data_IF_789801759586
#
_entry.id   IF_789801759586
#
_cell.length_a   1.000
_cell.length_b   1.000
_cell.length_c   1.000
_cell.angle_alpha   90.00
_cell.angle_beta   90.00
_cell.angle_gamma   90.00
#
_symmetry.space_group_name_H-M   'P 1'
#
loop_
_entity.id
_entity.type
_entity.pdbx_description
1 polymer ?
#
# COMPACT_ATOMS: atom_id res chain seq x y z
N UNK A 1 42.49 -2.40 -17.96
CA UNK A 1 40.51 -3.08 -17.84
C UNK A 1 39.99 -3.55 -17.17
N UNK A 2 40.97 -4.63 -16.25
CA UNK A 2 40.55 -5.16 -15.00
C UNK A 2 40.43 -4.31 -13.91
N UNK A 3 41.25 -3.78 -13.24
CA UNK A 3 41.05 -2.37 -12.28
C UNK A 3 39.51 -1.60 -12.13
N UNK A 4 39.16 -1.66 -13.27
CA UNK A 4 38.06 -0.98 -12.93
C UNK A 4 36.79 -1.82 -13.15
N UNK A 5 37.07 -2.54 -13.65
CA UNK A 5 35.69 -4.24 -13.71
C UNK A 5 35.91 -4.66 -12.02
N UNK A 6 36.84 -4.84 -11.55
CA UNK A 6 36.73 -4.90 -9.72
C UNK A 6 37.08 -4.13 -8.92
N UNK A 7 36.64 -2.67 -9.41
CA UNK A 7 36.11 -1.39 -8.24
C UNK A 7 34.56 -1.52 -8.71
N UNK A 8 34.13 -1.85 -9.71
CA UNK A 8 32.78 -1.51 -10.18
C UNK A 8 31.86 -3.20 -9.25
N UNK A 9 32.56 -3.63 -9.05
CA UNK A 9 32.36 -5.14 -8.91
C UNK A 9 32.06 -5.01 -7.26
N UNK A 10 32.85 -4.55 -6.36
CA UNK A 10 33.21 -4.14 -4.85
C UNK A 10 32.04 -2.96 -4.93
N UNK A 11 32.19 -2.32 -5.42
CA UNK A 11 30.60 -1.37 -5.43
C UNK A 11 29.31 -1.64 -5.52
N UNK A 12 29.14 -2.82 -6.39
CA UNK A 12 28.08 -3.48 -6.21
C UNK A 12 27.53 -4.84 -5.06
N UNK A 13 28.61 -5.47 -5.05
CA UNK A 13 28.75 -5.86 -3.91
C UNK A 13 28.64 -5.55 -2.08
N UNK A 14 29.30 -4.75 -2.28
CA UNK A 14 29.23 -3.22 -0.65
C UNK A 14 27.46 -2.65 -0.71
N UNK A 15 27.06 -2.37 -2.07
CA UNK A 15 25.71 -1.89 -2.26
C UNK A 15 24.39 -2.84 -1.64
N UNK A 16 24.90 -4.54 -2.53
CA UNK A 16 23.84 -5.60 -2.09
C UNK A 16 24.16 -6.03 -0.56
N UNK A 17 24.94 -6.04 -0.13
CA UNK A 17 25.55 -6.00 1.02
C UNK A 17 24.56 -5.26 2.34
N UNK A 18 25.03 -4.07 2.15
CA UNK A 18 24.40 -3.14 2.54
C UNK A 18 23.12 -2.71 2.50
N UNK A 19 21.95 -3.73 1.33
CA UNK A 19 20.82 -3.93 1.03
C UNK A 19 20.13 -4.84 2.13
N UNK A 20 20.99 -6.00 1.78
CA UNK A 20 20.56 -7.03 2.61
C UNK A 20 20.74 -7.14 4.54
N UNK A 21 21.81 -6.52 4.81
CA UNK A 21 21.54 -5.59 6.08
C UNK A 21 20.50 -4.93 6.38
N UNK A 22 20.03 -3.93 5.56
CA UNK A 22 18.86 -3.59 5.99
C UNK A 22 17.64 -3.85 5.92
N UNK A 23 17.44 -4.90 5.08
CA UNK A 23 16.46 -5.64 4.72
C UNK A 23 16.18 -6.90 6.15
N UNK A 24 17.03 -7.31 6.92
CA UNK A 24 17.47 -8.16 7.64
C UNK A 24 17.06 -7.30 8.97
N UNK A 25 17.42 -5.74 9.28
CA UNK A 25 17.13 -5.37 10.15
C UNK A 25 15.26 -4.79 9.92
N UNK A 26 14.68 -4.18 9.03
CA UNK A 26 13.61 -4.96 8.95
C UNK A 26 12.63 -5.82 8.73
N UNK A 27 13.64 -6.77 8.55
CA UNK A 27 12.60 -7.93 8.75
C UNK A 27 12.38 -7.80 10.62
N UNK A 28 13.72 -8.19 10.99
CA UNK A 28 13.70 -7.82 12.47
C UNK A 28 12.87 -7.33 13.46
N UNK A 29 12.48 -6.08 12.80
CA UNK A 29 12.09 -5.15 13.74
C UNK A 29 10.34 -5.40 13.22
N UNK A 30 10.08 -5.58 12.03
CA UNK A 30 8.66 -6.37 11.86
C UNK A 30 8.31 -7.49 12.67
N UNK A 31 8.97 -8.30 12.58
CA UNK A 31 8.57 -9.68 13.21
C UNK A 31 9.01 -9.43 14.67
N UNK A 32 9.41 -8.47 15.20
CA UNK A 32 9.15 -8.30 16.60
C UNK A 32 8.06 -7.44 17.80
N UNK A 33 6.99 -6.68 16.20
CA UNK A 33 6.09 -6.06 16.93
C UNK A 33 5.13 -6.47 16.56
N UNK A 34 4.12 -6.99 17.22
CA UNK A 34 2.88 -7.14 16.97
C UNK A 34 2.30 -6.51 16.31
N UNK A 35 1.73 -7.16 15.31
CA UNK A 35 1.05 -6.90 14.62
C UNK A 35 -0.52 -7.06 14.87
N UNK A 36 -0.76 -5.68 15.58
CA UNK A 36 -2.08 -5.17 15.81
C UNK A 36 -2.96 -4.95 14.70
N UNK A 37 -3.92 -5.87 14.44
CA UNK A 37 -4.17 -6.02 13.22
C UNK A 37 -5.19 -4.52 12.39
N UNK A 38 -4.98 -3.83 11.62
CA UNK A 38 -4.66 -2.47 11.40
C UNK A 38 -6.31 -2.33 11.06
N UNK A 39 -7.45 -2.65 11.23
CA UNK A 39 -8.66 -2.49 11.53
C UNK A 39 -9.34 -3.97 12.21
N UNK A 40 -9.46 -4.01 13.59
CA UNK A 40 -9.72 -4.89 14.27
C UNK A 40 -10.59 -3.77 15.33
N UNK A 41 -11.81 -3.05 14.90
CA UNK A 41 -13.19 -2.99 15.67
C UNK A 41 -13.67 -4.36 16.39
N UNK A 42 -13.48 -5.09 17.23
CA UNK A 42 -14.17 -6.23 17.90
C UNK A 42 -15.53 -6.47 17.06
N UNK A 43 -15.61 -7.39 15.90
CA UNK A 43 -16.51 -7.81 14.80
C UNK A 43 -16.60 -7.45 13.20
N UNK A 44 -15.47 -6.40 13.22
CA UNK A 44 -15.83 -5.72 11.61
C UNK A 44 -14.29 -6.53 11.02
N UNK A 45 -14.68 -7.32 9.70
CA UNK A 45 -14.33 -8.09 8.90
C UNK A 45 -14.39 -7.67 7.54
N UNK A 46 -13.58 -7.37 6.86
CA UNK A 46 -13.53 -6.67 5.15
C UNK A 46 -13.37 -8.02 4.39
N UNK A 47 -14.04 -8.59 3.69
CA UNK A 47 -13.51 -9.81 2.80
C UNK A 47 -13.94 -9.18 1.03
N UNK A 48 -13.76 -9.96 0.42
CA UNK A 48 -13.98 -10.13 -1.11
C UNK A 48 -15.49 -11.01 -1.45
N UNK A 49 -16.14 -10.01 -2.06
CA UNK A 49 -17.33 -11.05 -2.38
C UNK A 49 -17.57 -10.79 -3.83
N UNK A 50 -18.07 -11.76 -4.64
CA UNK A 50 -19.20 -11.59 -5.64
C UNK A 50 -20.36 -11.62 -5.75
N UNK A 51 -21.04 -10.11 -6.07
CA UNK A 51 -22.56 -9.82 -6.37
C UNK A 51 -23.38 -11.34 -7.00
N UNK A 52 -24.25 -11.97 -6.48
CA UNK A 52 -24.85 -13.37 -7.40
C UNK A 52 -25.69 -13.32 -7.58
N UNK A 53 -26.73 -12.06 -6.86
CA UNK A 53 -28.39 -11.52 -7.31
C UNK A 53 -28.62 -10.19 -6.53
N UNK A 54 -29.42 -9.46 -6.93
CA UNK A 54 -29.80 -8.47 -6.77
C UNK A 54 -31.24 -9.15 -6.20
N UNK A 55 -31.29 -8.54 -4.63
CA UNK A 55 -32.40 -8.83 -4.24
C UNK A 55 -33.67 -7.53 -4.41
N UNK A 56 -33.34 -6.22 -4.26
CA UNK A 56 -33.75 -5.07 -4.25
C UNK A 56 -33.07 -3.97 -5.51
N UNK A 57 -33.62 -3.67 -6.45
CA UNK A 57 -33.04 -2.58 -7.17
C UNK A 57 -32.72 -1.15 -6.71
N UNK A 58 -32.56 -0.13 -7.38
CA UNK A 58 -31.85 1.14 -6.70
C UNK A 58 -33.19 1.80 -5.93
N UNK A 59 -33.87 1.71 -4.93
CA UNK A 59 -35.53 1.93 -4.66
C UNK A 59 -34.95 3.53 -3.95
N UNK A 60 -35.05 4.83 -4.77
CA UNK A 60 -34.61 6.20 -3.98
C UNK A 60 -33.83 7.11 -4.94
N UNK A 61 -33.83 7.27 -6.07
CA UNK A 61 -33.26 8.69 -6.51
C UNK A 61 -34.29 9.75 -7.54
N UNK A 62 -34.27 10.95 -6.80
CA UNK A 62 -34.55 11.40 -7.80
C UNK A 62 -33.73 11.74 -8.75
N UNK A 63 -33.66 11.66 -9.87
CA UNK A 63 -33.21 12.28 -11.39
C UNK A 63 -32.97 13.64 -10.95
N UNK A 64 -31.70 13.89 -10.20
CA UNK A 64 -30.51 15.22 -10.67
C UNK A 64 -29.41 14.93 -10.72
N UNK A 65 -29.57 14.94 -12.53
CA UNK A 65 -28.58 15.11 -13.46
C UNK A 65 -27.05 14.75 -13.12
N UNK A 66 -26.87 13.55 -14.33
CA UNK A 66 -25.60 13.33 -15.12
C UNK A 66 -25.38 12.12 -13.99
N UNK A 67 -25.44 11.11 -13.85
CA UNK A 67 -24.10 9.86 -13.81
C UNK A 67 -24.12 9.31 -12.30
N UNK A 68 -25.16 9.94 -11.55
CA UNK A 68 -24.92 8.97 -9.88
C UNK A 68 -25.71 8.50 -9.42
N UNK A 69 -26.04 7.75 -8.87
CA UNK A 69 -27.63 6.93 -8.74
C UNK A 69 -26.85 7.11 -7.12
N UNK A 70 -27.58 7.88 -6.83
CA UNK A 70 -28.17 8.05 -5.03
C UNK A 70 -29.15 7.10 -4.93
N UNK A 71 -29.08 5.89 -4.06
CA UNK A 71 -29.84 4.81 -2.89
C UNK A 71 -29.29 3.90 -2.94
N UNK A 72 -30.04 2.95 -2.26
CA UNK A 72 -29.55 1.88 -1.26
C UNK A 72 -30.17 0.70 -2.78
N UNK A 73 -29.37 -0.33 -2.61
CA UNK A 73 -29.98 -1.47 -3.01
C UNK A 73 -28.99 -2.70 -2.23
N UNK A 74 -30.13 -3.93 -2.65
CA UNK A 74 -30.09 -4.96 -1.66
C UNK A 74 -29.50 -6.34 -2.12
N UNK A 75 -28.32 -6.40 -2.67
CA UNK A 75 -27.76 -7.76 -3.57
C UNK A 75 -27.21 -8.90 -2.11
N UNK A 76 -27.09 -10.31 -2.85
CA UNK A 76 -26.43 -11.40 -2.24
C UNK A 76 -25.54 -11.79 -2.99
N UNK A 77 -24.48 -11.60 -2.26
CA UNK A 77 -23.06 -11.91 -2.27
C UNK A 77 -22.43 -13.28 -2.00
N UNK A 78 -21.70 -13.83 -2.42
CA UNK A 78 -20.83 -14.94 -2.35
C UNK A 78 -19.40 -14.14 -1.97
N UNK A 79 -19.30 -14.57 -0.66
CA UNK A 79 -18.10 -14.48 -0.21
C UNK A 79 -16.99 -15.23 -0.76
N UNK A 80 -15.82 -14.47 -1.14
CA UNK A 80 -14.84 -15.48 -2.21
C UNK A 80 -13.70 -15.26 -0.94
N UNK A 81 -13.38 -14.41 -0.30
CA UNK A 81 -12.11 -14.83 1.04
C UNK A 81 -12.69 -14.22 2.57
N UNK A 82 -11.39 -14.50 3.30
CA UNK A 82 -12.20 -14.16 4.69
C UNK A 82 -12.39 -15.22 5.50
N UNK A 83 -12.66 -15.01 6.80
CA UNK A 83 -13.62 -16.37 8.03
C UNK A 83 -14.82 -17.02 7.53
N UNK A 84 -15.41 -15.78 6.51
CA UNK A 84 -16.78 -16.43 6.15
C UNK A 84 -17.19 -17.20 4.69
N UNK A 85 -15.60 -17.36 3.91
CA UNK A 85 -15.55 -18.08 2.48
C UNK A 85 -16.08 -18.92 2.13
N UNK A 86 -17.23 -18.89 1.43
CA UNK A 86 -18.04 -19.53 0.19
C UNK A 86 -19.50 -19.69 0.26
N UNK A 87 -20.05 -18.60 2.19
CA UNK A 87 -21.59 -17.86 2.15
C UNK A 87 -21.71 -17.49 1.28
N UNK A 88 -23.03 -17.21 1.18
CA UNK A 88 -24.21 -16.33 0.37
C UNK A 88 -24.53 -15.67 1.32
N UNK A 89 -24.51 -14.16 1.53
CA UNK A 89 -25.42 -13.39 2.72
C UNK A 89 -25.80 -12.27 1.74
N UNK A 90 -26.85 -11.44 2.40
CA UNK A 90 -27.60 -10.29 1.95
C UNK A 90 -26.64 -9.33 2.35
N UNK A 91 -26.61 -8.29 1.32
CA UNK A 91 -25.35 -7.36 1.83
C UNK A 91 -26.58 -5.90 1.46
N UNK A 92 -26.21 -5.14 2.31
CA UNK A 92 -26.70 -3.55 1.95
C UNK A 92 -25.76 -2.69 1.43
N UNK A 93 -26.00 -2.45 0.10
CA UNK A 93 -25.02 -1.45 -0.80
C UNK A 93 -25.58 -0.11 -0.80
N UNK A 94 -25.41 0.89 0.27
CA UNK A 94 -25.64 2.42 0.40
C UNK A 94 -24.87 2.92 -1.05
N UNK A 95 -25.49 3.17 -1.46
CA UNK A 95 -24.56 3.89 -2.45
C UNK A 95 -24.17 5.34 -2.88
N UNK A 96 -23.55 5.75 -1.96
CA UNK A 96 -22.86 7.11 -1.70
C UNK A 96 -21.74 7.48 -2.31
N UNK A 97 -21.49 9.26 -2.02
CA UNK A 97 -20.34 9.76 -2.95
C UNK A 97 -19.11 8.56 -2.56
N UNK A 98 -19.34 8.32 -1.38
CA UNK A 98 -17.50 7.63 -0.77
C UNK A 98 -17.57 6.18 -0.66
N UNK A 99 -18.85 5.71 -0.42
CA UNK A 99 -18.93 4.01 -0.37
C UNK A 99 -20.25 3.34 -1.50
N UNK A 100 -20.04 2.35 -1.41
CA UNK A 100 -20.74 1.35 -2.20
C UNK A 100 -20.34 1.12 -3.87
N UNK A 101 -20.99 0.63 -4.48
CA UNK A 101 -20.64 -0.10 -5.87
C UNK A 101 -22.36 0.42 -6.48
N UNK A 102 -21.98 0.28 -7.89
CA UNK A 102 -22.98 0.25 -8.68
C UNK A 102 -23.32 -1.61 -8.93
N UNK A 103 -24.24 -2.01 -7.92
CA UNK A 103 -23.63 -3.53 -8.10
C UNK A 103 -24.62 -4.51 -9.29
N UNK A 104 -23.88 -5.22 -10.14
CA UNK A 104 -24.44 -5.93 -11.17
C UNK A 104 -24.33 -7.45 -10.85
N UNK A 105 -25.03 -8.32 -11.56
CA UNK A 105 -24.47 -9.85 -11.11
C UNK A 105 -23.37 -10.15 -11.52
N UNK A 106 -22.55 -10.58 -10.95
CA UNK A 106 -20.68 -10.91 -11.56
C UNK A 106 -20.08 -9.59 -10.74
N UNK A 107 -20.22 -8.56 -10.87
CA UNK A 107 -19.90 -7.16 -9.84
C UNK A 107 -18.71 -8.21 -8.66
N UNK A 108 -17.20 -7.72 -9.02
CA UNK A 108 -16.43 -8.04 -7.89
C UNK A 108 -16.49 -7.08 -6.55
N UNK A 109 -16.86 -7.32 -4.94
CA UNK A 109 -17.08 -6.11 -4.14
C UNK A 109 -15.84 -6.39 -3.13
N UNK A 110 -15.84 -5.64 -2.50
CA UNK A 110 -15.26 -5.39 -1.19
C UNK A 110 -16.84 -5.20 -0.32
N UNK A 111 -16.87 -6.79 0.79
CA UNK A 111 -18.04 -6.46 1.60
C UNK A 111 -17.12 -6.25 3.30
N UNK A 112 -17.75 -5.40 3.93
CA UNK A 112 -18.01 -5.29 5.32
C UNK A 112 -18.83 -6.40 5.83
N UNK A 113 -18.05 -6.86 6.84
CA UNK A 113 -19.21 -8.00 7.57
C UNK A 113 -18.94 -7.66 9.41
N UNK A 114 -19.97 -7.40 9.82
CA UNK A 114 -20.08 -7.42 11.54
C UNK A 114 -21.00 -8.38 11.79
N UNK A 115 -19.83 -9.36 12.31
CA UNK A 115 -20.70 -10.25 13.01
C UNK A 115 -21.04 -10.46 14.41
N UNK A 116 -22.12 -10.47 14.83
CA UNK A 116 -22.76 -10.41 16.50
C UNK A 116 -23.51 -11.50 16.36
N UNK A 117 -22.73 -12.93 17.28
CA UNK A 117 -23.48 -13.98 17.32
C UNK A 117 -23.85 -14.53 16.37
N UNK A 118 -25.08 -15.24 15.73
CA UNK A 118 -25.01 -15.46 14.48
C UNK A 118 -25.79 -14.73 13.48
N UNK A 119 -26.15 -13.57 13.70
CA UNK A 119 -26.32 -12.67 12.49
C UNK A 119 -24.93 -11.99 11.88
N UNK A 120 -25.18 -12.38 10.86
CA UNK A 120 -24.29 -11.65 9.96
C UNK A 120 -24.62 -10.56 9.02
N UNK A 121 -24.21 -9.09 9.50
CA UNK A 121 -24.67 -8.15 8.52
C UNK A 121 -23.75 -7.90 8.04
N UNK A 122 -23.90 -7.63 6.51
CA UNK A 122 -22.77 -7.30 5.43
C UNK A 122 -23.30 -5.94 4.94
N UNK A 123 -22.38 -5.48 4.09
CA UNK A 123 -22.34 -3.64 3.72
C UNK A 123 -21.49 -4.09 2.07
N UNK A 124 -21.89 -3.41 1.30
CA UNK A 124 -21.15 -3.52 0.12
C UNK A 124 -20.15 -2.07 0.48
N UNK A 125 -18.64 -2.44 0.96
CA UNK A 125 -17.63 -1.08 0.86
C UNK A 125 -17.39 -0.15 -0.56
N UNK A 126 -16.99 -1.16 -1.17
CA UNK A 126 -16.56 -0.70 -2.87
C UNK A 126 -16.68 -1.72 -3.64
N UNK A 127 -16.01 -1.31 -4.97
CA UNK A 127 -15.55 -2.03 -5.51
C UNK A 127 -14.13 -3.00 -5.65
N UNK A 128 -14.14 -4.45 -5.85
CA UNK A 128 -12.73 -4.82 -6.08
C UNK A 128 -11.69 -4.46 -7.14
N UNK A 129 -11.10 -3.91 -6.55
CA UNK A 129 -10.28 -3.00 -7.92
C UNK A 129 -8.92 -3.59 -7.96
N UNK A 130 -8.41 -4.51 -6.83
CA UNK A 130 -7.42 -4.95 -6.84
C UNK A 130 -6.37 -5.45 -7.92
N UNK A 131 -7.06 -5.98 -8.57
CA UNK A 131 -6.84 -6.96 -10.60
C UNK A 131 -5.94 -4.93 -11.28
N UNK A 132 -7.02 -4.51 -11.65
CA UNK A 132 -6.29 -3.04 -11.95
C UNK A 132 -5.50 -2.27 -11.46
N UNK A 133 -5.45 -2.15 -9.58
CA UNK A 133 -4.39 -1.57 -9.33
C UNK A 133 -3.11 -2.39 -9.64
N UNK A 134 -3.03 -3.55 -9.41
CA UNK A 134 -1.84 -4.36 -9.79
C UNK A 134 -1.20 -4.29 -11.26
N UNK A 135 -2.34 -4.13 -12.21
CA UNK A 135 -1.76 -3.46 -13.81
C UNK A 135 -1.35 -2.27 -14.09
N UNK A 136 -1.89 -1.64 -12.79
CA UNK A 136 -1.11 -0.13 -13.07
C UNK A 136 -0.09 0.28 -12.53
N UNK A 137 0.67 -0.66 -11.50
CA UNK A 137 1.76 -0.74 -10.87
C UNK A 137 2.52 -1.29 -11.44
N UNK A 138 2.43 -2.83 -12.35
CA UNK A 138 3.21 -3.19 -13.49
C UNK A 138 3.59 -2.35 -14.38
N UNK A 139 2.48 -2.25 -14.87
CA UNK A 139 2.30 -0.86 -16.17
C UNK A 139 3.60 0.08 -16.10
N UNK A 140 3.25 0.98 -14.65
CA UNK A 140 4.21 2.11 -14.50
C UNK A 140 5.24 1.74 -14.39
N UNK A 141 6.11 0.72 -13.61
CA UNK A 141 7.54 -0.38 -13.50
C UNK A 141 8.18 -0.67 -15.12
N UNK A 142 7.13 -1.24 -15.68
CA UNK A 142 7.81 -1.48 -16.80
C UNK A 142 8.14 -0.12 -17.83
N UNK A 143 7.20 0.75 -17.44
CA UNK A 143 7.33 2.27 -18.48
C UNK A 143 8.76 3.08 -17.86
N UNK A 144 8.79 2.72 -16.54
CA UNK A 144 10.04 3.22 -15.67
C UNK A 144 11.54 2.57 -16.24
N UNK A 145 11.15 0.86 -16.00
CA UNK A 145 12.23 0.40 -16.50
C UNK A 145 12.73 0.94 -18.44
N UNK A 146 11.65 0.60 -19.01
CA UNK A 146 11.97 0.81 -20.41
C UNK A 146 12.80 2.37 -21.08
N UNK A 147 11.81 3.65 -20.22
CA UNK A 147 12.29 4.82 -20.88
C UNK A 147 13.97 5.02 -19.79
N UNK A 148 14.09 4.55 -18.98
CA UNK A 148 15.16 4.55 -17.63
C UNK A 148 16.30 3.76 -17.85
N UNK A 149 16.28 2.98 -18.84
CA UNK A 149 17.13 1.95 -18.79
C UNK A 149 17.82 1.10 -17.41
N UNK A 150 19.12 1.18 -17.71
CA UNK A 150 19.39 0.38 -16.38
C UNK A 150 19.33 1.57 -14.98
N UNK A 151 19.37 2.93 -15.51
CA UNK A 151 19.17 3.38 -14.46
C UNK A 151 17.58 3.44 -13.74
N UNK A 152 16.77 3.61 -14.97
CA UNK A 152 15.20 2.58 -14.44
C UNK A 152 15.51 1.58 -13.38
N UNK A 153 15.54 0.80 -13.81
CA UNK A 153 15.64 -0.30 -12.62
C UNK A 153 16.22 -0.37 -11.54
N UNK A 154 17.18 0.45 -11.32
CA UNK A 154 18.25 1.06 -9.72
C UNK A 154 16.70 2.28 -9.39
N UNK A 155 16.04 2.79 -10.24
CA UNK A 155 14.94 3.89 -9.65
C UNK A 155 13.77 2.52 -9.09
N UNK A 156 13.43 1.46 -9.74
CA UNK A 156 12.34 0.36 -9.60
C UNK A 156 12.91 0.05 -8.39
N UNK A 157 13.98 -0.30 -8.21
CA UNK A 157 14.24 -1.32 -7.09
C UNK A 157 14.06 -0.15 -5.78
N UNK A 158 14.79 1.20 -5.64
CA UNK A 158 14.73 1.99 -4.93
C UNK A 158 13.54 2.65 -3.86
N UNK A 159 12.42 2.31 -4.78
CA UNK A 159 11.17 2.56 -5.45
C UNK A 159 10.10 1.57 -4.13
N UNK A 160 10.58 0.06 -4.57
CA UNK A 160 10.18 -1.41 -3.93
C UNK A 160 10.78 -0.84 -2.90
N UNK A 161 12.04 -0.82 -2.07
CA UNK A 161 12.20 -0.30 -1.04
C UNK A 161 12.28 0.48 -0.04
N UNK A 162 11.45 1.47 -0.83
CA UNK A 162 10.89 2.63 -0.36
C UNK A 162 9.52 2.12 0.48
N UNK A 163 8.89 1.26 -0.32
CA UNK A 163 7.57 0.82 0.44
C UNK A 163 7.95 -0.38 1.30
N UNK A 164 8.73 -1.38 1.43
CA UNK A 164 9.02 -1.91 2.28
C UNK A 164 9.55 -1.12 3.58
N UNK A 165 10.21 0.39 3.90
CA UNK A 165 10.90 0.84 4.58
C UNK A 165 9.73 0.99 5.07
N UNK A 166 8.49 2.09 4.46
CA UNK A 166 7.63 2.75 5.12
C UNK A 166 6.41 1.64 5.79
N UNK A 167 6.19 0.60 5.16
CA UNK A 167 5.33 -1.22 5.68
C UNK A 167 6.20 -1.41 6.80
N UNK A 168 7.57 -2.18 6.74
CA UNK A 168 8.08 -2.78 7.80
C UNK A 168 8.60 -2.31 8.42
N UNK A 169 9.11 -0.76 8.78
CA UNK A 169 9.38 -0.20 9.34
C UNK A 169 9.29 0.94 10.27
N UNK A 170 8.60 2.04 9.43
CA UNK A 170 7.81 3.20 9.84
C UNK A 170 6.27 2.83 10.47
N UNK A 171 5.82 1.97 9.81
CA UNK A 171 4.30 2.00 10.40
C UNK A 171 4.25 0.54 11.86
N UNK A 172 5.22 -0.02 11.54
CA UNK A 172 5.47 -0.86 13.18
C UNK A 172 5.39 -0.36 14.35
N UNK A 173 6.71 0.92 14.24
CA UNK A 173 7.46 1.43 15.02
C UNK A 173 6.27 2.37 15.44
N UNK A 174 5.76 3.83 14.67
CA UNK A 174 4.33 3.90 14.47
C UNK A 174 3.24 3.16 15.61
N UNK A 175 3.01 2.02 15.90
CA UNK A 175 2.25 1.38 16.60
C UNK A 175 2.69 1.03 17.40
N UNK A 176 4.24 0.78 18.10
CA UNK A 176 4.75 0.53 19.28
C UNK A 176 4.43 1.97 19.85
N UNK A 177 4.25 2.94 19.32
CA UNK A 177 3.99 4.45 20.24
C UNK A 177 4.77 5.36 20.03
N UNK A 178 5.88 5.30 19.48
CA UNK A 178 6.82 5.70 18.66
C UNK A 178 7.01 7.01 18.37
N UNK A 179 7.32 8.39 19.13
CA UNK A 179 6.94 9.62 18.59
C UNK A 179 7.03 9.71 16.79
N UNK A 180 5.53 10.23 15.87
CA UNK A 180 5.25 9.76 15.01
C UNK A 180 7.14 11.15 14.47
N UNK A 181 7.00 12.36 14.54
CA UNK A 181 8.42 13.30 13.92
C UNK A 181 9.50 13.05 14.11
N UNK A 182 9.83 12.35 15.13
CA UNK A 182 11.53 12.05 14.96
C UNK A 182 11.73 10.80 14.13
N UNK A 183 10.78 9.89 14.37
CA UNK A 183 10.77 8.54 12.99
C UNK A 183 10.89 8.78 11.83
N UNK A 184 9.67 9.79 11.82
CA UNK A 184 9.74 9.71 10.25
C UNK A 184 10.86 10.57 9.76
N UNK A 185 11.56 11.87 10.56
CA UNK A 185 12.94 11.92 10.19
C UNK A 185 14.34 11.43 10.04
N UNK A 186 14.01 9.99 10.78
CA UNK A 186 14.80 9.04 10.62
C UNK A 186 14.71 8.04 9.80
N UNK A 187 13.73 7.73 9.74
CA UNK A 187 13.31 6.62 8.07
C UNK A 187 13.28 7.48 7.02
N UNK A 188 12.63 8.51 6.91
CA UNK A 188 13.28 9.38 5.56
C UNK A 188 14.94 9.86 5.38
N UNK A 189 15.45 10.21 6.04
CA UNK A 189 17.11 10.14 5.97
C UNK A 189 17.65 8.31 5.46
N UNK A 190 17.22 7.76 6.21
CA UNK A 190 17.55 6.27 5.83
C UNK A 190 17.36 6.12 3.69
N UNK A 191 15.67 6.34 4.19
CA UNK A 191 15.55 6.19 3.02
C UNK A 191 16.18 7.00 1.47
N UNK A 192 16.31 8.15 2.06
CA UNK A 192 17.18 9.07 0.94
C UNK A 192 18.57 8.82 0.51
N UNK A 193 19.12 8.49 1.67
CA UNK A 193 20.67 7.86 1.48
C UNK A 193 20.18 6.20 0.73
N UNK A 194 19.71 5.45 0.95
CA UNK A 194 19.90 4.29 -0.15
C UNK A 194 19.29 4.33 -1.54
N UNK A 195 18.13 5.55 -1.55
CA UNK A 195 18.01 5.80 -2.89
C UNK A 195 18.87 6.50 -3.58
N UNK A 196 19.63 7.54 -3.21
CA UNK A 196 20.33 8.32 -3.90
C UNK A 196 21.96 7.47 -4.31
N UNK A 197 21.72 6.87 -3.74
CA UNK A 197 23.28 5.97 -3.91
C UNK A 197 22.81 4.54 -4.91
N UNK A 198 21.89 3.89 -4.58
CA UNK A 198 21.30 3.00 -5.80
C UNK A 198 21.30 3.89 -6.89
N UNK A 199 20.62 4.95 -7.62
CA UNK A 199 20.19 5.64 -8.27
C UNK A 199 21.47 6.15 -8.88
N UNK A 200 22.01 6.84 -8.40
CA UNK A 200 23.48 7.92 -8.52
C UNK A 200 24.80 7.31 -8.39
N UNK A 201 25.10 5.53 -7.87
CA UNK A 201 25.85 5.30 -7.46
C UNK A 201 26.94 5.99 -6.38
N UNK A 202 27.87 5.24 -5.84
CA UNK A 202 29.35 5.93 -5.25
C UNK A 202 30.17 7.14 -5.95
N UNK A 203 28.88 8.33 -6.15
CA UNK A 203 29.85 9.23 -6.94
C UNK A 203 30.39 10.84 -5.70
N UNK A 204 31.30 11.44 -5.83
CA UNK A 204 30.99 12.52 -5.39
C UNK A 204 29.92 13.52 -5.25
N UNK A 205 29.75 13.69 -6.53
CA UNK A 205 27.57 14.10 -7.04
C UNK A 205 27.07 13.52 -5.78
N UNK A 206 26.73 12.38 -5.51
CA UNK A 206 25.57 11.81 -4.77
C UNK A 206 25.80 11.59 -3.23
N UNK A 207 27.18 11.35 -2.98
CA UNK A 207 27.28 12.38 -1.54
C UNK A 207 26.90 13.58 -1.45
N UNK A 208 27.39 14.51 -1.85
CA UNK A 208 27.03 16.02 -1.88
C UNK A 208 25.44 16.19 -1.90
N UNK A 209 24.63 15.63 -2.31
CA UNK A 209 23.05 15.58 -2.81
C UNK A 209 22.61 14.76 -1.45
N UNK A 210 23.24 13.66 -1.27
CA UNK A 210 22.61 12.89 -0.14
C UNK A 210 23.10 14.13 1.17
N UNK A 211 24.13 14.38 1.25
CA UNK A 211 24.76 15.54 2.47
C UNK A 211 23.32 16.31 2.63
N UNK A 212 22.79 17.50 0.93
CA UNK A 212 22.54 18.36 1.39
C UNK A 212 20.90 18.33 1.55
N UNK A 213 20.26 17.09 1.43
CA UNK A 213 19.02 16.50 1.54
C UNK A 213 18.65 15.81 2.75
N UNK A 214 19.91 15.46 3.06
CA UNK A 214 19.57 14.65 5.03
C UNK A 214 19.39 16.64 5.52
N UNK A 215 20.64 17.53 5.67
CA UNK A 215 20.76 18.66 6.26
C UNK A 215 19.56 19.52 6.14
N UNK A 216 18.79 19.38 4.66
CA UNK A 216 17.56 20.57 4.57
C UNK A 216 16.36 19.75 5.20
N UNK A 217 16.08 18.19 5.02
CA UNK A 217 15.22 17.36 6.15
C UNK A 217 15.40 18.17 7.58
N UNK A 218 16.66 17.79 8.31
CA UNK A 218 16.87 18.39 9.43
C UNK A 218 16.33 19.81 10.12
N UNK A 219 16.85 20.73 9.12
CA UNK A 219 16.64 22.03 9.03
C UNK A 219 14.61 22.22 9.57
N UNK A 220 14.57 21.53 8.01
CA UNK A 220 13.19 21.44 8.29
C UNK A 220 12.25 20.78 9.18
N UNK A 221 12.25 19.72 9.51
CA UNK A 221 12.93 19.15 10.92
C UNK A 221 12.39 20.23 12.31
N UNK A 222 13.44 21.08 12.88
CA UNK A 222 13.70 22.27 13.53
C UNK A 222 12.43 22.92 13.48
N UNK A 223 12.76 23.18 12.15
CA UNK A 223 10.98 24.81 11.66
C UNK A 223 10.09 24.02 12.21
N UNK A 224 10.01 22.83 12.12
CA UNK A 224 8.21 22.69 12.61
C UNK A 224 8.16 21.99 14.36
N UNK A 225 9.28 21.98 14.61
CA UNK A 225 8.80 22.06 16.31
C UNK A 225 9.01 23.51 17.22
#
# INVERSE_FOLDING_TARGET
>A
MERITKKKAIEIIGTAAALLVLFGIIWYVSSSVKKTPLISEDGLEYAKATVVEIVKGNSGGNNTGEGEMAGSQDVKVKITSGSHKGKTVEANNLNGYLYGANCQVGTKVIVQISAYGDVINANVYNYDREYVMYALIGLFLLILCLIGGKRGIYSAIALVFTFICIIGLYLPLLYEGASPFPLTIAVVCLITIVSLLLIGGFTKKTVCATIGTIMGVAVSGICLL
#
